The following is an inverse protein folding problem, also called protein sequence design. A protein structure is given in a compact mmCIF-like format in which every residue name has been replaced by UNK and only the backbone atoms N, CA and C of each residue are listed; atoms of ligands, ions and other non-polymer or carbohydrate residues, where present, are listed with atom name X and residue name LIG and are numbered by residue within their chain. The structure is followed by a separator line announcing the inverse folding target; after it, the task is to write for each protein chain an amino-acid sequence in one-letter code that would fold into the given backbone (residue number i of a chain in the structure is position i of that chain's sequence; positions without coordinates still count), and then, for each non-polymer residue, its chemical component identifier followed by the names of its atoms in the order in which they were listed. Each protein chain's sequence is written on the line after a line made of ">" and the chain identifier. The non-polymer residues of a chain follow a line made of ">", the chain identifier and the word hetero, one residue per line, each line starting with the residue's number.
data_IF_095856349654
#
_entry.id   IF_095856349654
#
_cell.length_a   1.000
_cell.length_b   1.000
_cell.length_c   1.000
_cell.angle_alpha   90.00
_cell.angle_beta   90.00
_cell.angle_gamma   90.00
#
_symmetry.space_group_name_H-M   'P 1'
#
loop_
_entity.id
_entity.type
_entity.pdbx_description
1 polymer ?
#
# COMPACT_ATOMS: atom_id res chain seq x y z
N UNK A 1 3.77 -17.28 -18.01
CA UNK A 1 4.23 -16.28 -18.11
C UNK A 1 4.62 -15.63 -16.40
N UNK A 2 5.79 -15.30 -16.46
CA UNK A 2 6.22 -14.93 -14.99
C UNK A 2 5.76 -13.19 -14.57
N UNK A 3 5.07 -12.97 -13.46
CA UNK A 3 4.48 -11.75 -13.20
C UNK A 3 5.79 -10.78 -12.87
N UNK A 4 5.43 -9.49 -13.77
CA UNK A 4 6.70 -8.55 -13.62
C UNK A 4 6.05 -7.28 -13.08
N UNK A 5 7.27 -6.84 -11.86
CA UNK A 5 7.71 -6.44 -10.82
C UNK A 5 7.75 -4.96 -10.97
N UNK A 6 7.72 -3.79 -10.60
CA UNK A 6 7.89 -2.93 -10.10
C UNK A 6 8.29 -2.33 -8.64
N UNK A 7 9.31 -2.16 -8.20
CA UNK A 7 9.66 -2.51 -6.81
C UNK A 7 10.09 -0.75 -6.27
N UNK A 8 9.16 0.04 -5.87
CA UNK A 8 9.45 1.05 -5.40
C UNK A 8 9.65 1.42 -3.84
N UNK A 9 10.66 1.90 -3.73
CA UNK A 9 11.56 2.47 -2.14
C UNK A 9 12.08 1.29 -1.69
N UNK A 10 13.41 0.48 -2.48
CA UNK A 10 13.29 -0.71 -2.29
C UNK A 10 14.30 -1.22 -1.32
N UNK A 11 14.87 -0.33 -0.89
CA UNK A 11 15.88 -0.41 0.64
C UNK A 11 16.91 -1.08 -0.14
N UNK A 12 17.05 -2.22 1.09
CA UNK A 12 18.15 -3.05 0.76
C UNK A 12 17.34 -4.44 -0.02
N UNK A 13 16.32 -4.20 -0.98
CA UNK A 13 15.46 -5.39 -1.71
C UNK A 13 15.13 -6.83 -0.77
N UNK A 14 14.58 -6.17 0.23
CA UNK A 14 13.50 -6.83 1.03
C UNK A 14 12.79 -7.84 0.34
N UNK A 15 11.92 -7.02 -0.59
CA UNK A 15 10.65 -7.37 -1.57
C UNK A 15 10.99 -8.25 -2.37
N UNK A 16 12.05 -7.36 -2.91
CA UNK A 16 12.73 -8.46 -4.13
C UNK A 16 13.48 -9.96 -4.06
N UNK A 17 13.77 -10.08 -2.91
CA UNK A 17 14.01 -11.43 -2.22
C UNK A 17 12.80 -12.07 -2.32
N UNK A 18 12.24 -12.05 -1.52
CA UNK A 18 10.59 -12.50 -1.52
C UNK A 18 9.97 -13.01 -2.26
N UNK A 19 10.20 -12.14 -3.64
CA UNK A 19 9.41 -11.96 -4.59
C UNK A 19 10.37 -13.00 -5.68
N UNK A 20 11.66 -12.97 -5.88
CA UNK A 20 12.20 -13.60 -6.99
C UNK A 20 12.24 -15.00 -6.30
N UNK A 21 12.20 -15.68 -5.00
CA UNK A 21 12.18 -16.80 -4.83
C UNK A 21 10.80 -17.35 -5.07
N UNK A 22 9.62 -16.71 -4.78
CA UNK A 22 8.55 -17.58 -5.59
C UNK A 22 8.31 -17.26 -7.21
N UNK A 23 9.18 -16.86 -7.86
CA UNK A 23 8.90 -16.97 -9.32
C UNK A 23 8.69 -15.84 -9.66
N UNK A 24 8.52 -14.06 -9.44
CA UNK A 24 8.21 -13.21 -9.85
C UNK A 24 9.70 -12.48 -10.32
N UNK A 25 9.37 -12.28 -11.71
CA UNK A 25 10.14 -11.27 -12.43
C UNK A 25 10.22 -10.04 -11.88
N UNK A 26 11.19 -9.36 -11.30
CA UNK A 26 11.58 -7.57 -10.86
C UNK A 26 11.81 -7.18 -12.43
N UNK A 27 11.32 -6.64 -12.96
CA UNK A 27 11.69 -5.89 -14.17
C UNK A 27 12.24 -4.17 -14.23
N UNK A 28 12.16 -3.83 -13.21
CA UNK A 28 12.21 -2.49 -12.41
C UNK A 28 12.59 -2.09 -10.90
N UNK A 29 12.94 -1.05 -10.72
CA UNK A 29 13.29 -0.97 -9.30
C UNK A 29 13.71 0.25 -8.68
N UNK A 30 13.12 1.20 -7.48
CA UNK A 30 13.59 2.68 -7.15
C UNK A 30 14.29 2.37 -5.93
N UNK A 31 15.11 3.13 -5.80
CA UNK A 31 15.49 3.75 -4.11
C UNK A 31 16.76 4.76 -4.10
N UNK A 32 15.82 5.73 -3.49
CA UNK A 32 16.67 7.07 -3.04
C UNK A 32 16.38 7.68 -1.86
N UNK A 33 17.70 7.92 -1.48
CA UNK A 33 17.88 8.89 0.19
C UNK A 33 17.91 10.35 -0.18
N UNK A 34 16.37 10.99 0.25
CA UNK A 34 16.72 12.43 -0.10
C UNK A 34 18.16 13.14 0.61
N UNK A 35 18.29 12.53 1.83
CA UNK A 35 18.59 13.08 2.82
C UNK A 35 20.70 13.04 3.36
N UNK A 36 20.68 11.78 2.13
CA UNK A 36 22.18 11.52 2.53
C UNK A 36 22.84 11.82 0.97
N UNK A 37 24.28 12.09 0.61
CA UNK A 37 25.01 12.12 -0.59
C UNK A 37 25.40 11.07 -1.09
N UNK A 38 25.65 10.17 0.08
CA UNK A 38 25.92 8.42 -0.60
C UNK A 38 24.62 7.50 -0.12
N UNK A 39 24.29 7.04 -1.44
CA UNK A 39 22.93 6.47 -1.67
C UNK A 39 23.47 4.89 -0.98
N UNK A 40 23.46 4.71 0.65
CA UNK A 40 23.98 3.32 1.02
C UNK A 40 22.59 2.17 0.72
N UNK A 41 21.71 2.40 0.91
CA UNK A 41 20.73 1.60 0.91
C UNK A 41 20.56 0.86 -0.77
N UNK A 42 20.46 1.88 -1.87
CA UNK A 42 21.04 1.64 -3.38
C UNK A 42 22.27 1.06 -3.44
N UNK A 43 23.36 0.97 -2.95
CA UNK A 43 24.33 0.68 -3.23
C UNK A 43 24.48 -0.74 -2.91
N UNK A 44 24.03 -1.07 -1.75
CA UNK A 44 23.36 -2.70 -1.21
C UNK A 44 22.96 -3.22 -1.76
N UNK A 45 21.71 -2.47 -2.31
CA UNK A 45 20.44 -3.17 -3.73
C UNK A 45 21.39 -3.83 -4.86
N UNK A 46 21.54 -2.59 -5.44
CA UNK A 46 22.83 -2.89 -6.83
C UNK A 46 24.32 -3.99 -6.47
N UNK A 47 24.39 -3.89 -5.80
CA UNK A 47 25.86 -4.84 -5.14
C UNK A 47 25.66 -6.68 -4.77
N UNK A 48 23.81 -6.23 -4.59
CA UNK A 48 23.34 -8.11 -4.46
C UNK A 48 22.80 -8.26 -5.79
N UNK A 49 21.98 -7.58 -6.51
CA UNK A 49 20.79 -7.51 -7.62
C UNK A 49 21.29 -7.60 -8.72
N UNK A 50 22.32 -6.28 -8.73
CA UNK A 50 22.86 -6.00 -10.10
C UNK A 50 22.47 -4.52 -10.05
N UNK A 51 23.01 -4.08 -11.26
CA UNK A 51 22.41 -2.33 -11.76
C UNK A 51 21.53 -2.39 -12.44
N UNK A 52 21.17 -3.77 -13.86
CA UNK A 52 20.00 -3.49 -14.45
C UNK A 52 18.27 -3.24 -13.87
N UNK A 53 17.96 -2.54 -14.80
CA UNK A 53 16.20 -1.93 -14.13
C UNK A 53 16.79 -1.30 -12.61
N UNK A 54 17.62 -1.21 -12.30
CA UNK A 54 17.70 -0.20 -11.23
C UNK A 54 18.03 1.16 -11.41
N UNK A 55 16.95 1.94 -10.70
CA UNK A 55 17.13 3.36 -10.66
C UNK A 55 17.25 4.07 -9.38
N UNK A 56 18.30 5.18 -9.54
CA UNK A 56 18.77 5.82 -7.83
C UNK A 56 18.32 7.13 -8.36
N UNK A 57 17.27 7.75 -8.72
CA UNK A 57 16.68 8.92 -8.82
C UNK A 57 15.48 9.25 -7.62
N UNK A 58 15.06 10.40 -7.64
CA UNK A 58 13.78 10.73 -7.23
C UNK A 58 13.07 10.26 -7.55
N UNK A 59 11.66 9.44 -7.08
CA UNK A 59 10.99 9.43 -8.11
C UNK A 59 10.15 9.82 -8.81
N UNK A 60 9.79 11.24 -7.64
CA UNK A 60 8.96 12.59 -8.53
C UNK A 60 9.77 13.03 -9.63
N UNK A 61 10.72 12.77 -10.35
CA UNK A 61 11.84 13.15 -11.05
C UNK A 61 11.59 12.34 -12.22
N UNK A 62 11.49 11.12 -11.85
CA UNK A 62 11.40 9.99 -13.23
C UNK A 62 10.08 10.19 -13.56
N UNK A 63 10.25 10.19 -15.24
CA UNK A 63 8.89 10.30 -16.19
C UNK A 63 8.33 8.82 -16.14
N UNK A 64 7.00 9.04 -16.10
CA UNK A 64 6.55 7.28 -16.56
C UNK A 64 6.63 6.48 -17.84
N UNK A 65 7.01 6.91 -18.61
CA UNK A 65 7.87 6.77 -19.65
C UNK A 65 9.02 5.32 -19.47
N UNK A 66 9.74 5.85 -18.29
CA UNK A 66 10.52 5.32 -17.79
C UNK A 66 10.96 4.18 -16.71
N UNK A 67 9.67 3.90 -16.65
CA UNK A 67 8.94 2.97 -15.53
C UNK A 67 8.32 1.93 -16.48
N UNK A 68 9.26 0.60 -17.37
CA UNK A 68 8.42 -0.62 -17.94
C UNK A 68 6.84 -0.96 -17.36
N UNK A 69 6.14 -1.86 -18.20
CA UNK A 69 4.93 -2.04 -17.63
C UNK A 69 5.08 -3.28 -16.67
N UNK A 70 4.23 -3.54 -15.67
CA UNK A 70 4.35 -4.75 -15.12
C UNK A 70 2.99 -4.70 -14.52
N UNK A 71 2.78 -5.90 -13.94
CA UNK A 71 1.68 -6.33 -13.38
C UNK A 71 1.45 -5.88 -11.63
N UNK A 72 2.84 -6.30 -10.93
CA UNK A 72 2.76 -5.80 -9.91
C UNK A 72 3.34 -4.76 -9.18
N UNK A 73 2.98 -3.89 -8.62
CA UNK A 73 3.82 -2.57 -7.82
C UNK A 73 3.63 -3.20 -6.69
N UNK A 74 4.72 -2.75 -5.99
CA UNK A 74 5.36 -2.99 -4.41
C UNK A 74 6.02 -2.50 -3.74
N UNK A 75 6.22 -1.88 -2.77
CA UNK A 75 6.86 -1.64 -1.99
C UNK A 75 6.84 -0.99 -0.50
N UNK A 76 7.24 -0.78 0.66
CA UNK A 76 7.59 -0.01 1.62
C UNK A 76 7.71 1.95 1.80
N UNK A 77 6.85 2.64 1.53
CA UNK A 77 6.92 3.91 1.54
C UNK A 77 7.28 4.35 2.47
N UNK A 78 8.04 5.37 2.97
CA UNK A 78 8.49 5.84 4.03
C UNK A 78 6.94 6.63 4.43
N UNK A 79 7.29 6.37 6.50
CA UNK A 79 6.17 7.27 6.92
C UNK A 79 6.42 8.83 7.07
N UNK A 80 7.12 9.45 6.54
CA UNK A 80 7.67 10.70 6.97
C UNK A 80 6.96 11.54 6.49
N UNK A 81 6.26 12.25 7.58
CA UNK A 81 5.20 13.57 7.02
C UNK A 81 3.77 13.15 6.55
N UNK A 82 3.13 12.70 7.80
CA UNK A 82 1.90 12.41 7.60
C UNK A 82 1.08 13.40 6.94
N UNK A 83 1.24 14.40 5.62
CA UNK A 83 -0.10 14.90 5.43
C UNK A 83 -0.40 14.59 3.95
N UNK A 84 -0.64 13.44 4.12
CA UNK A 84 -2.05 13.36 2.74
C UNK A 84 -2.57 14.11 2.06
N UNK A 85 -2.99 14.79 3.76
CA UNK A 85 -3.91 15.31 3.35
C UNK A 85 -3.83 16.92 3.54
N UNK A 86 -2.68 17.15 3.65
CA UNK A 86 -1.84 18.77 3.34
C UNK A 86 -1.42 18.96 2.22
N UNK A 87 -0.80 18.07 1.63
CA UNK A 87 -0.51 18.08 -0.24
C UNK A 87 -2.06 18.64 -0.94
N UNK A 88 -3.07 17.69 -0.33
CA UNK A 88 -4.42 18.25 -0.81
C UNK A 88 -5.03 20.12 -1.10
N UNK A 89 -4.73 20.28 0.30
CA UNK A 89 -5.39 21.57 0.81
C UNK A 89 -4.19 22.50 -0.10
N UNK A 90 -3.03 22.63 -0.19
CA UNK A 90 -2.11 22.88 -0.49
C UNK A 90 -2.04 23.18 -1.79
N UNK A 91 -2.53 22.65 -2.78
CA UNK A 91 -2.31 22.18 -4.44
C UNK A 91 -3.82 22.59 -4.99
N UNK A 92 -4.03 23.49 -5.95
CA UNK A 92 -5.18 23.36 -6.40
C UNK A 92 -4.92 22.02 -7.72
N UNK A 93 -5.03 20.97 -7.51
CA UNK A 93 -4.76 19.73 -8.31
C UNK A 93 -3.78 19.47 -7.48
N UNK A 94 -3.69 17.61 -7.85
CA UNK A 94 -2.81 16.59 -7.73
C UNK A 94 -1.04 17.00 -8.15
N UNK A 95 -0.47 18.45 -8.77
CA UNK A 95 0.40 18.85 -9.60
C UNK A 95 1.52 19.78 -8.08
N UNK A 96 1.09 19.76 -7.21
CA UNK A 96 1.58 20.54 -5.95
C UNK A 96 2.77 19.85 -5.27
N UNK A 97 3.89 19.97 -5.62
CA UNK A 97 5.44 19.92 -4.70
C UNK A 97 5.58 18.80 -3.74
N UNK A 98 6.65 18.33 -3.81
CA UNK A 98 7.64 17.30 -3.11
C UNK A 98 6.94 17.22 -1.90
N UNK A 99 6.06 16.35 -1.17
CA UNK A 99 5.45 16.01 -0.10
C UNK A 99 5.37 14.49 0.31
N UNK A 100 4.33 13.99 0.01
CA UNK A 100 3.82 12.30 0.76
C UNK A 100 4.47 11.28 -0.62
N UNK A 101 5.08 10.25 -0.32
CA UNK A 101 5.93 9.71 -1.22
C UNK A 101 4.36 8.50 -1.71
N UNK A 102 3.48 8.70 -1.26
CA UNK A 102 2.06 8.26 -1.18
C UNK A 102 1.83 8.95 -2.66
N UNK A 103 1.88 9.98 -3.01
CA UNK A 103 1.54 10.43 -4.30
C UNK A 103 2.18 10.47 -5.14
N UNK A 104 3.44 9.83 -5.17
CA UNK A 104 4.18 9.43 -6.66
C UNK A 104 3.74 7.82 -7.00
N UNK A 105 3.21 7.25 -6.06
CA UNK A 105 2.67 6.00 -6.27
C UNK A 105 0.77 6.16 -6.82
N UNK A 106 0.57 6.96 -6.19
CA UNK A 106 -0.63 7.52 -7.16
C UNK A 106 -0.41 7.94 -8.77
N UNK A 107 0.02 8.99 -9.01
CA UNK A 107 1.04 9.50 -10.02
C UNK A 107 1.22 8.14 -10.77
N UNK A 108 1.72 7.56 -10.26
CA UNK A 108 2.46 6.10 -11.64
C UNK A 108 1.15 5.08 -11.78
N UNK A 109 0.17 5.36 -10.80
CA UNK A 109 -1.13 4.23 -11.62
C UNK A 109 -1.90 4.71 -12.09
N UNK A 110 -1.78 6.48 -12.32
CA UNK A 110 -3.10 7.42 -12.88
C UNK A 110 -1.98 7.06 -13.95
N UNK A 111 -0.82 7.48 -14.23
CA UNK A 111 -0.20 7.77 -15.58
C UNK A 111 -0.22 6.65 -16.33
N UNK A 112 0.05 5.43 -15.97
CA UNK A 112 0.05 4.37 -15.77
C UNK A 112 -1.47 3.63 -17.35
N UNK A 113 -2.76 4.43 -16.77
CA UNK A 113 -3.96 4.58 -17.35
C UNK A 113 -4.72 2.83 -17.68
N UNK A 114 -4.18 2.48 -18.74
CA UNK A 114 -5.48 1.77 -19.27
C UNK A 114 -3.89 0.32 -18.90
N UNK A 115 -2.80 0.82 -18.52
CA UNK A 115 -1.59 -0.08 -18.48
C UNK A 115 -1.00 0.07 -16.91
N UNK A 116 -1.89 -0.10 -15.86
CA UNK A 116 -1.55 0.39 -15.02
C UNK A 116 -1.58 -1.38 -14.17
N UNK A 117 -0.73 -1.30 -13.17
CA UNK A 117 -0.42 -2.97 -12.31
C UNK A 117 -1.81 -3.17 -11.85
N UNK A 118 -2.07 -4.78 -12.20
CA UNK A 118 -3.29 -5.85 -11.81
C UNK A 118 -3.03 -5.28 -10.40
N UNK A 119 -1.90 -5.57 -9.71
CA UNK A 119 -1.67 -6.18 -7.99
C UNK A 119 -1.05 -5.06 -7.93
N UNK A 120 -1.32 -4.78 -6.44
CA UNK A 120 -0.02 -3.90 -5.28
C UNK A 120 0.12 -4.48 -3.97
N UNK A 121 1.20 -4.40 -3.76
CA UNK A 121 1.93 -5.10 -2.58
C UNK A 121 2.66 -4.46 -1.75
N UNK A 122 1.63 -3.39 -0.76
CA UNK A 122 2.32 -1.90 0.11
C UNK A 122 2.54 -2.62 1.63
N UNK A 123 3.78 -1.90 1.88
CA UNK A 123 3.69 -2.02 3.01
C UNK A 123 4.28 -0.46 4.00
N UNK A 124 4.10 -0.39 5.33
CA UNK A 124 4.13 0.65 6.25
C UNK A 124 3.69 0.65 7.82
N UNK A 125 3.91 0.90 8.24
CA UNK A 125 3.94 0.97 9.70
C UNK A 125 2.63 0.81 10.29
N UNK A 126 1.90 0.23 11.09
CA UNK A 126 0.83 -0.06 11.40
C UNK A 126 0.57 1.26 12.02
N UNK A 127 0.88 1.99 12.74
CA UNK A 127 0.43 3.55 13.36
C UNK A 127 -0.25 4.31 12.14
N UNK A 128 -0.26 3.63 10.65
CA UNK A 128 -0.60 4.30 9.49
C UNK A 128 -2.39 4.12 9.46
N UNK A 129 -2.82 3.23 10.34
CA UNK A 129 -4.06 3.37 10.49
C UNK A 129 -4.53 4.00 11.54
N UNK A 130 -3.60 4.54 12.24
CA UNK A 130 -4.29 5.63 13.87
C UNK A 130 -3.47 6.98 12.81
N UNK A 131 -2.99 7.00 11.90
CA UNK A 131 -2.74 8.68 11.42
C UNK A 131 -3.67 9.60 10.31
N UNK A 132 -3.31 11.19 11.34
CA UNK A 132 -3.02 11.94 12.45
C UNK A 132 -3.27 11.85 13.87
N UNK A 133 -3.08 12.14 14.29
CA UNK A 133 -3.21 12.19 15.67
C UNK A 133 -4.91 12.96 15.99
N UNK A 134 -4.94 14.26 15.20
CA UNK A 134 -5.86 15.05 15.18
C UNK A 134 -6.87 14.66 14.35
N UNK A 135 -6.80 13.58 13.93
CA UNK A 135 -7.94 13.00 12.61
C UNK A 135 -7.73 11.22 12.42
N UNK A 136 -8.12 10.52 13.39
CA UNK A 136 -7.50 9.37 13.87
C UNK A 136 -7.86 8.41 12.01
N UNK A 137 -7.22 7.94 11.60
CA UNK A 137 -7.24 7.36 10.31
C UNK A 137 -7.33 7.96 9.22
N UNK A 138 -7.63 9.07 9.11
CA UNK A 138 -7.73 10.44 7.96
C UNK A 138 -6.85 9.59 6.65
N UNK A 139 -5.33 10.13 7.16
CA UNK A 139 -4.15 9.56 6.27
C UNK A 139 -4.46 8.10 5.65
N UNK A 140 -5.12 7.16 5.96
CA UNK A 140 -5.03 6.04 5.68
C UNK A 140 -6.55 5.47 4.62
N UNK A 141 -7.90 6.37 5.24
CA UNK A 141 -8.66 6.28 4.29
C UNK A 141 -8.63 7.37 2.64
N UNK A 142 -7.82 8.29 3.23
CA UNK A 142 -7.52 9.21 1.90
C UNK A 142 -7.38 8.06 0.86
N UNK A 143 -5.74 7.64 0.88
CA UNK A 143 -5.06 6.38 0.62
C UNK A 143 -6.07 5.36 -0.01
N UNK A 144 -6.82 4.65 0.77
CA UNK A 144 -8.52 3.76 0.30
C UNK A 144 -8.69 4.25 -1.15
N UNK A 145 -9.54 5.72 -0.56
CA UNK A 145 -10.65 6.19 -1.28
C UNK A 145 -9.22 6.40 -2.79
N UNK A 146 -7.79 7.28 -2.67
CA UNK A 146 -7.53 7.66 -4.28
C UNK A 146 -7.45 6.08 -4.97
N UNK A 147 -7.02 4.54 -4.03
CA UNK A 147 -6.90 3.57 -4.63
C UNK A 147 -8.32 2.99 -5.19
N UNK A 148 -9.05 3.23 -4.61
CA UNK A 148 -11.26 2.76 -5.00
C UNK A 148 -11.13 3.59 -6.55
N UNK A 149 -10.68 5.05 -6.57
CA UNK A 149 -10.98 6.04 -7.80
C UNK A 149 -10.06 5.39 -8.99
N UNK A 150 -8.95 5.10 -8.98
CA UNK A 150 -7.51 3.89 -9.75
C UNK A 150 -8.49 2.36 -10.17
N UNK A 151 -9.54 2.31 -9.21
CA UNK A 151 -10.31 1.34 -9.59
C UNK A 151 -9.93 -0.22 -8.62
N UNK A 152 -9.00 0.31 -7.63
CA UNK A 152 -8.83 -1.05 -6.65
C UNK A 152 -9.64 -1.52 -5.47
N UNK A 153 -9.92 -2.46 -5.38
CA UNK A 153 -9.96 -3.07 -4.36
C UNK A 153 -8.91 -3.58 -3.36
N UNK A 154 -8.86 -3.27 -2.02
CA UNK A 154 -7.60 -3.26 -1.25
C UNK A 154 -8.42 -4.04 0.52
N UNK A 155 -7.43 -4.84 0.31
CA UNK A 155 -7.18 -5.34 1.71
C UNK A 155 -6.33 -5.12 2.31
N UNK A 156 -6.34 -5.55 3.42
CA UNK A 156 -5.10 -4.68 4.76
C UNK A 156 -4.94 -5.90 5.94
N UNK A 157 -4.02 -6.02 6.32
CA UNK A 157 -3.63 -6.87 7.71
C UNK A 157 -2.36 -6.50 8.58
N UNK A 158 -2.59 -5.85 9.39
CA UNK A 158 -1.07 -5.39 10.55
C UNK A 158 -0.80 -7.06 11.02
N UNK A 159 0.94 -7.25 10.67
CA UNK A 159 1.45 -8.54 10.70
C UNK A 159 2.45 -8.17 11.76
N UNK A 160 2.72 -8.70 12.55
CA UNK A 160 4.19 -9.07 13.58
C UNK A 160 4.75 -10.17 13.25
N UNK A 161 5.84 -9.96 12.51
CA UNK A 161 6.65 -11.09 12.25
C UNK A 161 7.27 -12.23 13.14
N UNK A 162 7.10 -11.46 14.40
CA UNK A 162 7.57 -12.46 15.82
C UNK A 162 5.91 -13.71 15.88
N UNK A 163 4.91 -13.41 15.74
CA UNK A 163 3.71 -14.16 15.89
C UNK A 163 3.78 -15.21 14.54
N UNK A 164 4.45 -15.34 14.27
CA UNK A 164 4.50 -16.24 12.85
C UNK A 164 6.26 -16.83 12.48
N UNK A 165 6.68 -16.90 13.65
CA UNK A 165 7.92 -17.53 13.89
C UNK A 165 9.30 -16.90 13.74
N UNK A 166 8.93 -15.48 13.07
CA UNK A 166 10.44 -15.02 12.92
C UNK A 166 11.10 -14.40 13.99
N UNK A 167 12.39 -14.03 14.42
CA UNK A 167 13.16 -14.05 15.38
C UNK A 167 13.19 -12.35 15.23
N UNK A 168 12.19 -11.70 15.17
CA UNK A 168 12.38 -10.25 14.81
C UNK A 168 10.82 -9.92 15.28
N UNK A 169 10.42 -8.91 16.52
CA UNK A 169 9.34 -8.17 16.61
C UNK A 169 9.27 -7.05 15.60
N UNK A 170 8.51 -7.68 14.86
CA UNK A 170 8.08 -6.32 14.15
C UNK A 170 7.16 -5.75 12.88
N UNK A 171 6.33 -5.30 13.81
CA UNK A 171 4.69 -4.76 13.34
C UNK A 171 4.74 -4.24 11.77
N UNK A 172 3.95 -4.53 11.05
CA UNK A 172 3.73 -3.60 10.11
C UNK A 172 2.04 -3.42 9.46
N UNK A 173 1.49 -2.83 8.76
CA UNK A 173 0.60 -3.09 8.01
C UNK A 173 0.84 -3.49 6.42
N UNK A 174 0.58 -4.52 5.84
CA UNK A 174 0.45 -4.84 4.67
C UNK A 174 -0.67 -4.80 3.45
N UNK A 175 -1.14 -3.84 2.90
CA UNK A 175 -2.06 -3.78 1.70
C UNK A 175 -1.96 -4.77 0.49
N UNK A 176 -2.81 -5.64 0.44
CA UNK A 176 -2.51 -5.68 -1.53
C UNK A 176 -3.96 -5.60 -1.93
N UNK A 177 -3.71 -4.61 -3.20
CA UNK A 177 -4.70 -4.04 -3.74
C UNK A 177 -5.11 -4.71 -5.30
N UNK A 178 -5.90 -5.33 -5.65
CA UNK A 178 -6.68 -5.59 -6.96
C UNK A 178 -7.70 -5.13 -7.57
N UNK A 179 -6.66 -4.72 -9.06
CA UNK A 179 -7.71 -3.96 -9.78
C UNK A 179 -9.07 -4.63 -10.24
N UNK A 180 -9.87 -3.86 -10.68
CA UNK A 180 -11.02 -4.27 -11.31
C UNK A 180 -11.29 -5.22 -12.16
N UNK A 181 -10.06 -5.53 -12.97
CA UNK A 181 -10.01 -6.04 -14.59
C UNK A 181 -9.59 -7.82 -13.92
N UNK A 182 -9.30 -8.16 -12.77
CA UNK A 182 -8.60 -8.97 -12.76
C UNK A 182 -10.22 -9.97 -11.86
N UNK A 183 -9.29 -11.52 -12.25
CA UNK A 183 -10.63 -12.27 -11.57
C UNK A 183 -10.35 -12.19 -10.13
N UNK A 184 -9.54 -12.10 -9.61
CA UNK A 184 -9.47 -12.00 -7.72
C UNK A 184 -10.74 -10.93 -7.65
N UNK A 185 -10.36 -10.12 -7.95
CA UNK A 185 -11.59 -8.38 -7.45
C UNK A 185 -13.06 -9.53 -7.99
N UNK A 186 -13.01 -9.89 -8.60
CA UNK A 186 -14.54 -10.79 -9.12
C UNK A 186 -14.91 -11.53 -8.13
N UNK A 187 -13.98 -12.53 -7.74
CA UNK A 187 -14.28 -13.28 -6.61
C UNK A 187 -14.28 -12.38 -5.22
N UNK A 188 -13.59 -11.61 -4.74
CA UNK A 188 -13.98 -10.52 -3.46
C UNK A 188 -15.17 -10.26 -3.79
N UNK A 189 -15.57 -9.25 -4.68
CA UNK A 189 -17.16 -8.79 -4.72
C UNK A 189 -17.98 -9.38 -4.16
N UNK A 190 -17.72 -11.11 -4.58
CA UNK A 190 -18.95 -11.80 -4.68
C UNK A 190 -18.87 -12.84 -2.95
N UNK A 191 -17.81 -12.56 -2.50
CA UNK A 191 -17.59 -13.19 -1.15
C UNK A 191 -18.33 -12.54 -0.11
N UNK A 192 -18.25 -13.92 1.24
CA UNK A 192 -18.86 -12.77 2.60
C UNK A 192 -17.35 -12.12 2.90
N UNK A 193 -17.72 -10.95 2.93
CA UNK A 193 -16.08 -10.01 3.51
C UNK A 193 -15.54 -10.65 4.87
N UNK A 194 -16.45 -11.41 5.71
CA UNK A 194 -15.69 -12.08 6.91
C UNK A 194 -14.96 -13.19 6.29
N UNK A 195 -15.61 -14.14 5.46
CA UNK A 195 -14.59 -15.14 5.12
C UNK A 195 -13.62 -15.47 4.13
N UNK A 196 -13.45 -13.89 3.66
CA UNK A 196 -12.62 -13.59 3.09
C UNK A 196 -11.29 -12.80 3.65
N UNK A 197 -11.86 -12.39 5.03
CA UNK A 197 -10.97 -11.55 5.63
C UNK A 197 -9.84 -13.28 6.91
N UNK A 198 -10.81 -13.74 7.29
CA UNK A 198 -10.73 -14.48 8.39
C UNK A 198 -10.25 -16.10 7.28
N UNK A 199 -10.67 -16.84 6.26
CA UNK A 199 -10.54 -18.16 5.85
C UNK A 199 -10.35 -17.88 4.55
N UNK A 200 -10.33 -17.38 3.86
CA UNK A 200 -10.22 -17.72 2.25
C UNK A 200 -9.77 -16.69 1.10
N UNK A 201 -9.34 -15.51 2.19
CA UNK A 201 -8.27 -14.45 1.14
C UNK A 201 -7.13 -14.85 1.11
N UNK A 202 -5.96 -13.54 0.19
CA UNK A 202 -4.76 -13.84 -0.23
C UNK A 202 -4.06 -13.97 1.53
N UNK A 203 -4.42 -13.16 2.53
CA UNK A 203 -3.76 -12.57 3.23
C UNK A 203 -3.80 -13.79 4.23
N UNK A 204 -5.17 -14.33 4.43
CA UNK A 204 -5.40 -15.08 5.41
C UNK A 204 -5.15 -16.49 5.37
N UNK A 205 -4.88 -16.75 3.63
CA UNK A 205 -4.08 -17.84 3.57
C UNK A 205 -2.64 -18.36 3.60
N UNK A 206 -2.28 -17.59 4.47
CA UNK A 206 -0.55 -17.30 4.31
C UNK A 206 -0.31 -16.90 5.93
N UNK A 207 -1.00 -16.01 6.61
CA UNK A 207 -1.17 -15.37 8.15
C UNK A 207 -2.81 -16.24 8.81
N UNK A 208 -2.43 -16.87 9.26
CA UNK A 208 -3.88 -16.98 9.59
C UNK A 208 -3.86 -16.67 11.27
N UNK A 209 -5.60 -16.16 11.10
CA UNK A 209 -6.01 -15.09 12.67
C UNK A 209 -7.67 -16.00 13.02
N UNK A 210 -7.55 -15.96 14.41
CA UNK A 210 -8.92 -15.53 14.33
C UNK A 210 -9.62 -14.09 14.51
N UNK A 211 -10.98 -14.08 14.39
CA UNK A 211 -11.91 -13.06 14.73
C UNK A 211 -11.93 -12.89 16.76
N UNK A 212 -11.74 -11.75 16.85
CA UNK A 212 -12.10 -11.65 18.30
C UNK A 212 -12.76 -10.62 18.52
N UNK A 213 -13.40 -9.84 17.59
CA UNK A 213 -15.03 -9.01 17.26
C UNK A 213 -15.70 -9.50 16.24
N UNK A 214 -17.19 -8.27 16.80
CA UNK A 214 -17.43 -8.22 15.33
C UNK A 214 -16.86 -7.44 14.01
N UNK A 215 -17.38 -7.28 12.70
CA UNK A 215 -16.80 -6.54 11.70
C UNK A 215 -17.41 -5.52 11.94
N UNK A 216 -16.72 -4.17 11.97
CA UNK A 216 -17.55 -3.02 11.48
C UNK A 216 -17.77 -2.68 10.61
N UNK A 217 -18.75 -1.71 9.99
CA UNK A 217 -18.54 -1.34 8.20
C UNK A 217 -19.27 -0.02 8.50
N UNK A 218 -18.25 0.50 7.31
CA UNK A 218 -18.77 1.88 6.97
C UNK A 218 -18.02 2.49 5.23
N UNK A 219 -18.55 3.43 5.27
CA UNK A 219 -18.58 4.07 3.74
C UNK A 219 -17.72 5.21 4.04
N UNK A 220 -16.69 5.05 2.76
CA UNK A 220 -15.84 6.08 2.58
C UNK A 220 -16.82 7.39 1.44
N UNK A 221 -17.30 8.53 2.37
CA UNK A 221 -17.87 9.13 1.57
C UNK A 221 -16.92 10.40 1.13
N UNK A 222 -17.73 10.62 -0.51
CA UNK A 222 -17.42 12.31 -1.26
C UNK A 222 -16.11 11.68 -1.68
N UNK A 223 -15.72 12.99 -1.84
CA UNK A 223 -13.80 13.16 -2.75
C UNK A 223 -12.84 13.23 -2.02
N UNK A 224 -11.79 12.66 -2.71
CA UNK A 224 -10.70 12.99 -1.35
C UNK A 224 -10.25 14.56 -0.70
N UNK A 225 -10.80 15.78 -1.41
CA UNK A 225 -10.79 16.70 -0.63
C UNK A 225 -11.83 17.03 0.85
N UNK A 226 -13.17 16.00 0.37
CA UNK A 226 -14.52 15.79 1.46
C UNK A 226 -13.61 15.11 2.98
N UNK A 227 -13.04 14.12 2.12
CA UNK A 227 -12.56 13.01 3.18
C UNK A 227 -11.18 13.98 3.99
N UNK A 228 -10.81 14.02 3.07
CA UNK A 228 -9.94 14.89 4.08
C UNK A 228 -9.91 15.76 5.24
N UNK A 229 -11.28 16.62 5.03
CA UNK A 229 -11.49 17.66 5.42
C UNK A 229 -12.52 17.30 6.74
N UNK A 230 -13.16 16.07 6.26
CA UNK A 230 -14.54 15.29 7.45
C UNK A 230 -14.04 14.12 8.44
N UNK A 231 -13.28 12.94 7.62
CA UNK A 231 -13.50 11.63 7.81
C UNK A 231 -12.94 11.39 9.11
N UNK A 232 -13.68 11.24 10.03
CA UNK A 232 -13.29 10.78 11.48
C UNK A 232 -13.51 12.19 12.34
N UNK A 233 -13.87 13.19 12.09
CA UNK A 233 -13.59 14.42 12.37
C UNK A 233 -14.00 14.49 13.84
N UNK A 234 -13.29 14.90 15.10
CA UNK A 234 -13.73 14.77 16.26
C UNK A 234 -13.83 13.50 17.14
N UNK A 235 -13.09 12.77 16.57
CA UNK A 235 -13.19 11.01 16.78
C UNK A 235 -11.83 10.77 17.75
N UNK A 236 -11.95 10.21 18.83
CA UNK A 236 -10.54 9.78 19.72
C UNK A 236 -9.78 8.84 19.05
N UNK A 237 -10.72 7.53 18.43
CA UNK A 237 -10.48 6.18 17.97
C UNK A 237 -10.39 6.24 16.39
N UNK A 238 -9.57 5.99 15.42
CA UNK A 238 -9.64 5.04 13.91
C UNK A 238 -10.44 4.18 14.07
N UNK A 239 -11.12 4.51 13.09
CA UNK A 239 -12.37 3.24 13.00
C UNK A 239 -11.71 1.98 12.27
N UNK A 240 -10.56 2.63 12.02
CA UNK A 240 -10.04 1.18 11.06
C UNK A 240 -8.71 0.38 11.96
N UNK A 241 -9.18 -1.61 12.03
CA UNK A 241 -9.22 -2.25 12.82
C UNK A 241 -8.01 -2.69 11.99
N UNK A 242 -7.17 -4.07 12.82
CA UNK A 242 -6.03 -4.45 12.01
C UNK A 242 -6.06 -5.35 11.15
N UNK A 243 -7.43 -5.91 10.61
CA UNK A 243 -7.85 -6.42 9.17
C UNK A 243 -8.78 -5.65 8.46
N UNK A 244 -8.91 -6.01 7.60
CA UNK A 244 -9.73 -5.13 6.94
C UNK A 244 -9.91 -4.95 5.09
N UNK A 245 -10.99 -4.99 4.70
CA UNK A 245 -11.12 -4.26 3.11
C UNK A 245 -11.60 -3.60 2.72
N UNK A 246 -11.52 -3.12 1.44
CA UNK A 246 -12.41 -1.83 1.25
C UNK A 246 -12.46 -2.12 -0.63
N UNK A 247 -14.03 -1.88 -0.94
CA UNK A 247 -14.28 -2.68 -2.00
C UNK A 247 -15.54 -1.11 -2.14
N UNK A 248 -15.63 -0.49 -3.55
CA UNK A 248 -15.89 -0.06 -4.00
C UNK A 248 -16.69 1.20 -2.66
N UNK A 249 -15.51 1.64 -2.42
CA UNK A 249 -15.36 2.99 -0.97
C UNK A 249 -16.36 2.71 0.07
N UNK A 250 -16.80 1.02 -0.13
CA UNK A 250 -17.50 0.38 1.43
C UNK A 250 -16.27 -0.40 2.02
N UNK A 251 -15.93 0.09 3.39
CA UNK A 251 -14.91 -0.58 4.08
C UNK A 251 -15.62 -1.33 5.06
N UNK A 252 -15.11 -2.80 5.46
CA UNK A 252 -15.45 -3.45 6.39
C UNK A 252 -13.88 -4.01 6.94
N UNK A 253 -14.35 -4.12 8.57
CA UNK A 253 -12.92 -3.73 9.17
C UNK A 253 -13.26 -4.58 10.29
N UNK A 254 -11.90 -5.79 10.73
CA UNK A 254 -12.00 -6.81 12.00
C UNK A 254 -10.85 -6.81 13.06
N UNK A 255 -11.12 -6.64 14.18
CA UNK A 255 -10.56 -7.56 14.89
C UNK A 255 -9.81 -8.41 15.44
N UNK A 256 -8.76 -9.25 14.65
CA UNK A 256 -7.93 -10.09 14.43
C UNK A 256 -6.49 -10.85 15.74
N UNK A 257 -6.82 -11.76 16.25
CA UNK A 257 -5.26 -12.30 16.61
C UNK A 257 -4.67 -13.56 15.67
N UNK A 258 -3.28 -13.77 15.66
CA UNK A 258 -2.42 -14.79 15.37
C UNK A 258 -2.84 -15.69 15.46
N UNK A 259 -3.20 -17.31 14.87
CA UNK A 259 -3.14 -18.64 15.05
C UNK A 259 -1.99 -19.30 15.86
#
# INVERSE_FOLDING_TARGET
>A
MSIKVAELFAGVGGFRLGLENNGFNIVWSNQWEPLTKVQHASMVYVARFGQQGHSNVDINAIPISKIPDHDLLCGGFPCQDYSVARTLNNSKGLKGKKGVLWWSIYRILEEKGKQKPKYLFLENVDRLLKSPANQRGRDFAVMLQSLNDLGYAVEWRVINAADYGMPQRRRRVFFLGYHKSTKIYKKIVKARVHDWLIDNGTIASVFPVSAISKSDEFDLKGDLVEITKNFNRNKKLSPFLNTGIMIKSKVSTIKTEPI
#
